data_IF_387155868708
#
_entry.id   IF_387155868708
#
_cell.length_a   1.000
_cell.length_b   1.000
_cell.length_c   1.000
_cell.angle_alpha   90.00
_cell.angle_beta   90.00
_cell.angle_gamma   90.00
#
_symmetry.space_group_name_H-M   'P 1'
#
loop_
_entity.id
_entity.type
_entity.pdbx_description
1 polymer ?
#
# COMPACT_ATOMS: atom_id res chain seq x y z
N UNK A 1 49.17 43.82 30.07
CA UNK A 1 49.62 43.88 28.91
C UNK A 1 49.53 42.50 27.41
N UNK A 2 48.64 41.74 28.13
CA UNK A 2 48.78 40.80 27.11
C UNK A 2 47.57 40.71 26.10
N UNK A 3 46.65 41.61 25.63
CA UNK A 3 44.95 41.62 25.23
C UNK A 3 45.25 42.18 23.89
N UNK A 4 46.36 42.61 23.62
CA UNK A 4 46.49 43.49 22.00
C UNK A 4 46.86 42.61 21.17
N UNK A 5 47.61 41.34 21.30
CA UNK A 5 47.89 40.40 20.27
C UNK A 5 47.11 39.55 19.85
N UNK A 6 45.86 38.73 20.57
CA UNK A 6 45.09 38.01 19.87
C UNK A 6 43.85 39.12 19.17
N UNK A 7 43.66 40.49 19.89
CA UNK A 7 42.55 41.17 19.20
C UNK A 7 43.10 41.51 17.01
N UNK A 8 44.35 41.62 17.01
CA UNK A 8 45.23 41.42 16.15
C UNK A 8 44.97 40.49 14.80
N UNK A 9 45.08 39.05 15.52
CA UNK A 9 44.87 37.97 14.99
C UNK A 9 43.41 37.63 14.69
N UNK A 10 42.65 38.16 15.30
CA UNK A 10 41.23 38.30 15.06
C UNK A 10 40.83 39.40 13.74
N UNK A 11 41.45 40.65 13.93
CA UNK A 11 41.18 40.84 12.93
C UNK A 11 41.64 40.78 11.31
N UNK A 12 43.05 39.82 11.55
CA UNK A 12 43.41 39.52 10.24
C UNK A 12 42.90 37.85 9.69
N UNK A 13 42.01 37.40 10.67
CA UNK A 13 41.52 36.34 10.57
C UNK A 13 39.97 37.12 9.72
N UNK A 14 39.57 37.60 10.54
CA UNK A 14 38.35 38.39 9.71
C UNK A 14 38.56 38.74 8.45
N UNK A 15 39.75 39.38 8.43
CA UNK A 15 39.97 40.63 7.19
C UNK A 15 39.98 39.12 5.45
N UNK A 16 40.77 38.46 6.22
CA UNK A 16 41.02 36.82 5.21
C UNK A 16 39.67 36.39 5.11
N UNK A 17 39.13 36.25 6.03
CA UNK A 17 37.93 35.44 5.33
C UNK A 17 36.73 35.99 4.64
N UNK A 18 36.68 37.22 5.15
CA UNK A 18 35.84 38.45 4.06
C UNK A 18 36.86 38.51 2.77
N UNK A 19 37.94 38.60 2.72
CA UNK A 19 38.35 38.92 1.19
C UNK A 19 38.29 37.79 0.43
N UNK A 20 38.55 36.71 1.27
CA UNK A 20 38.09 35.13 0.61
C UNK A 20 36.92 34.80 0.19
N UNK A 21 35.85 35.29 0.93
CA UNK A 21 34.13 35.37 0.65
C UNK A 21 34.17 35.98 -0.65
N UNK A 22 34.93 37.09 -0.37
CA UNK A 22 34.56 38.05 -1.61
C UNK A 22 34.95 37.79 -2.97
N UNK A 23 36.28 37.55 -3.06
CA UNK A 23 36.84 36.84 -4.11
C UNK A 23 36.18 35.27 -4.67
N UNK A 24 35.75 34.49 -3.79
CA UNK A 24 34.70 33.71 -4.14
C UNK A 24 33.71 33.92 -4.70
N UNK A 25 32.63 35.32 -3.95
CA UNK A 25 31.80 35.71 -4.93
C UNK A 25 32.05 35.92 -6.61
N UNK A 26 33.60 36.55 -6.65
CA UNK A 26 34.05 36.79 -7.78
C UNK A 26 33.92 36.28 -9.34
N UNK A 27 33.82 34.91 -8.46
CA UNK A 27 34.24 34.04 -9.71
C UNK A 27 32.61 32.90 -9.69
N UNK A 28 31.87 33.57 -10.58
CA UNK A 28 31.02 32.77 -10.96
C UNK A 28 30.91 31.56 -11.39
N UNK A 29 32.00 30.55 -12.12
CA UNK A 29 31.72 29.26 -12.62
C UNK A 29 32.16 28.15 -11.50
N UNK A 30 32.47 28.48 -10.30
CA UNK A 30 32.25 27.55 -9.28
C UNK A 30 30.62 27.58 -8.65
N UNK A 31 30.02 28.27 -8.75
CA UNK A 31 28.92 28.64 -8.10
C UNK A 31 27.87 27.95 -9.63
N UNK A 32 28.15 28.38 -10.36
CA UNK A 32 27.12 27.97 -11.70
C UNK A 32 27.79 26.19 -12.05
N UNK A 33 28.91 25.70 -11.77
CA UNK A 33 29.59 24.33 -11.61
C UNK A 33 28.88 23.56 -10.01
N UNK A 34 28.62 24.44 -9.10
CA UNK A 34 27.82 23.60 -8.18
C UNK A 34 26.21 23.33 -8.34
N UNK A 35 25.65 24.71 -8.85
CA UNK A 35 24.19 24.35 -9.46
C UNK A 35 24.12 23.51 -10.50
N UNK A 36 24.98 23.51 -11.19
CA UNK A 36 24.90 22.69 -12.52
C UNK A 36 24.82 20.53 -11.53
N UNK A 37 25.75 21.04 -10.82
CA UNK A 37 25.69 19.41 -9.91
C UNK A 37 24.81 19.17 -9.08
N UNK A 38 24.35 20.21 -8.09
CA UNK A 38 23.15 19.87 -7.20
C UNK A 38 21.99 19.54 -8.86
N UNK A 39 21.83 20.42 -9.55
CA UNK A 39 20.89 19.59 -10.42
C UNK A 39 20.76 18.70 -11.26
N UNK A 40 21.71 18.71 -11.63
CA UNK A 40 22.23 16.97 -11.96
C UNK A 40 21.67 16.02 -10.96
N UNK A 41 22.12 16.27 -9.97
CA UNK A 41 22.48 15.33 -8.88
C UNK A 41 20.47 15.50 -8.40
N UNK A 42 19.74 16.16 -8.45
CA UNK A 42 18.34 16.39 -8.44
C UNK A 42 18.10 15.48 -9.61
N UNK A 43 18.04 15.77 -10.63
CA UNK A 43 17.30 14.84 -11.90
C UNK A 43 17.37 13.26 -11.73
N UNK A 44 18.89 13.07 -11.37
CA UNK A 44 19.21 11.41 -11.10
C UNK A 44 18.04 11.15 -9.85
N UNK A 45 18.16 11.23 -8.38
CA UNK A 45 17.27 11.45 -7.71
C UNK A 45 16.03 11.41 -8.06
N UNK A 46 15.24 12.37 -8.85
CA UNK A 46 14.05 12.27 -9.02
C UNK A 46 13.45 10.81 -10.07
N UNK A 47 14.59 10.87 -11.22
CA UNK A 47 14.62 9.83 -12.14
C UNK A 47 14.80 8.73 -10.92
N UNK A 48 15.33 7.89 -10.61
CA UNK A 48 15.54 7.20 -9.51
C UNK A 48 13.94 6.63 -8.65
N UNK A 49 13.32 8.10 -8.10
CA UNK A 49 12.73 8.24 -7.81
C UNK A 49 11.04 7.43 -8.56
N UNK A 50 10.68 8.17 -9.45
CA UNK A 50 10.26 7.83 -10.24
C UNK A 50 9.92 6.24 -11.13
N UNK A 51 11.37 5.51 -11.13
CA UNK A 51 11.44 4.42 -11.75
C UNK A 51 11.41 3.43 -10.47
N UNK A 52 11.21 3.49 -9.31
CA UNK A 52 11.07 2.98 -8.43
C UNK A 52 9.38 2.96 -7.80
N UNK A 53 9.02 4.26 -8.71
CA UNK A 53 7.56 4.33 -8.21
C UNK A 53 6.54 3.50 -9.13
N UNK A 54 7.45 3.69 -10.88
CA UNK A 54 6.68 3.05 -11.76
C UNK A 54 7.33 1.53 -11.36
N UNK A 55 7.83 0.95 -11.03
CA UNK A 55 8.38 -0.56 -10.62
C UNK A 55 7.52 -1.20 -9.47
N UNK A 56 7.07 0.13 -8.68
CA UNK A 56 5.92 -0.35 -7.85
C UNK A 56 4.45 -0.89 -8.09
N UNK A 57 4.37 0.53 -9.04
CA UNK A 57 3.31 0.54 -10.24
C UNK A 57 3.07 -1.18 -10.98
N UNK A 58 3.83 -1.29 -11.00
CA UNK A 58 3.79 -2.80 -11.88
C UNK A 58 3.23 -3.85 -11.21
N UNK A 59 3.21 -3.97 -9.61
CA UNK A 59 2.67 -4.87 -8.88
C UNK A 59 1.04 -4.52 -8.23
N UNK A 60 0.82 -3.70 -9.17
CA UNK A 60 -0.73 -3.18 -8.77
C UNK A 60 -1.96 -3.87 -10.50
N UNK A 61 -2.69 -4.60 -9.82
CA UNK A 61 -3.55 -4.53 -10.86
C UNK A 61 -4.53 -3.77 -11.34
N UNK A 62 -4.90 -3.26 -12.82
CA UNK A 62 -5.41 -2.71 -13.19
C UNK A 62 -7.15 -2.63 -13.37
N UNK A 63 -7.92 -1.84 -12.60
CA UNK A 63 -9.26 -2.11 -12.30
C UNK A 63 -9.98 -1.74 -13.43
N UNK A 64 -10.29 -2.25 -14.17
CA UNK A 64 -11.69 -1.85 -15.33
C UNK A 64 -13.44 -2.23 -14.83
N UNK A 65 -14.05 -1.29 -13.99
CA UNK A 65 -15.64 -1.12 -13.53
C UNK A 65 -16.01 -2.01 -13.15
N UNK A 66 -16.19 -2.22 -11.54
CA UNK A 66 -17.22 -3.35 -10.67
C UNK A 66 -16.49 -4.86 -11.39
N UNK A 67 -15.46 -5.39 -11.26
CA UNK A 67 -14.63 -6.14 -11.47
C UNK A 67 -14.53 -7.36 -10.38
N UNK A 68 -14.57 -8.68 -11.09
CA UNK A 68 -14.21 -9.32 -9.72
C UNK A 68 -13.23 -9.23 -9.83
N UNK A 69 -12.09 -8.76 -8.26
CA UNK A 69 -11.08 -9.12 -7.76
C UNK A 69 -10.77 -10.09 -7.33
N UNK A 70 -11.78 -11.21 -6.67
CA UNK A 70 -10.80 -12.08 -6.23
C UNK A 70 -12.01 -13.42 -6.23
N UNK A 71 -12.39 -14.59 -6.56
CA UNK A 71 -13.16 -15.73 -6.19
C UNK A 71 -12.60 -16.04 -5.22
N UNK A 72 -13.68 -16.47 -3.89
CA UNK A 72 -13.43 -17.58 -2.61
C UNK A 72 -14.56 -18.93 -2.73
N UNK A 73 -13.39 -19.85 -3.00
CA UNK A 73 -14.39 -21.28 -2.79
C UNK A 73 -13.80 -21.91 -1.72
N UNK A 74 -15.28 -22.44 -0.53
CA UNK A 74 -15.04 -22.90 0.80
C UNK A 74 -15.26 -24.13 0.55
N UNK A 75 -14.79 -25.19 1.38
CA UNK A 75 -14.96 -26.56 1.78
C UNK A 75 -14.80 -27.02 3.12
N UNK A 76 -15.20 -27.32 3.23
CA UNK A 76 -15.04 -28.27 5.14
C UNK A 76 -13.97 -28.91 5.01
N UNK A 77 -12.89 -28.42 5.98
CA UNK A 77 -12.05 -29.60 6.50
C UNK A 77 -12.42 -30.55 7.91
N UNK A 78 -12.66 -29.68 8.49
CA UNK A 78 -13.75 -30.00 9.63
C UNK A 78 -14.49 -29.74 10.73
N UNK A 79 -14.78 -29.62 11.86
CA UNK A 79 -15.59 -28.39 12.75
C UNK A 79 -15.08 -27.45 13.23
N UNK A 80 -15.76 -26.44 12.24
CA UNK A 80 -15.33 -24.77 12.50
C UNK A 80 -13.70 -25.18 11.69
N UNK A 81 -13.17 -26.11 10.88
CA UNK A 81 -12.05 -25.94 9.68
C UNK A 81 -12.50 -25.93 8.38
N UNK A 82 -12.17 -25.08 7.87
CA UNK A 82 -12.51 -24.65 6.40
C UNK A 82 -11.25 -24.05 5.09
N UNK A 83 -11.15 -25.00 4.44
CA UNK A 83 -9.84 -24.44 3.34
C UNK A 83 -10.58 -23.33 2.40
N UNK A 84 -10.31 -22.49 2.09
CA UNK A 84 -10.51 -21.51 1.28
C UNK A 84 -9.56 -21.48 0.44
N UNK A 85 -9.99 -21.89 -0.77
CA UNK A 85 -9.24 -21.62 -2.00
C UNK A 85 -9.98 -20.04 -2.61
N UNK A 86 -8.88 -18.99 -2.72
CA UNK A 86 -8.71 -17.73 -3.27
C UNK A 86 -8.33 -17.84 -4.40
N UNK A 87 -8.64 -17.20 -5.38
CA UNK A 87 -8.34 -16.76 -6.88
C UNK A 87 -8.45 -15.57 -7.17
N UNK A 88 -7.67 -14.91 -7.38
CA UNK A 88 -7.26 -13.79 -7.96
C UNK A 88 -6.06 -13.52 -8.37
N UNK A 89 -5.59 -12.61 -9.88
CA UNK A 89 -4.53 -11.93 -10.36
C UNK A 89 -3.88 -11.43 -9.08
N UNK A 90 -4.09 -10.92 -8.58
CA UNK A 90 -3.16 -10.13 -7.25
C UNK A 90 -2.42 -11.24 -6.38
N UNK A 91 -2.54 -12.66 -6.67
CA UNK A 91 -1.96 -13.42 -5.59
C UNK A 91 -0.38 -13.96 -6.81
N UNK A 92 0.58 -14.71 -6.42
CA UNK A 92 0.91 -15.25 -6.57
C UNK A 92 0.34 -16.57 -7.25
N UNK A 93 0.88 -16.68 -8.23
CA UNK A 93 0.43 -17.85 -9.46
C UNK A 93 -1.28 -18.28 -9.14
N UNK A 94 -1.97 -16.94 -8.87
CA UNK A 94 -3.10 -16.87 -9.45
C UNK A 94 -4.50 -17.41 -8.71
N UNK A 95 -3.96 -18.37 -7.69
CA UNK A 95 -4.57 -19.35 -6.83
C UNK A 95 -4.01 -19.52 -5.73
N UNK A 96 -4.47 -19.69 -4.36
CA UNK A 96 -3.81 -19.90 -3.29
C UNK A 96 -5.02 -20.32 -2.52
N UNK A 97 -4.75 -21.70 -1.46
CA UNK A 97 -5.65 -22.11 -0.38
C UNK A 97 -5.14 -21.69 0.93
N UNK A 98 -5.89 -21.44 1.74
CA UNK A 98 -5.86 -21.36 3.29
C UNK A 98 -6.56 -22.09 4.38
N UNK A 99 -6.47 -22.59 5.33
CA UNK A 99 -7.00 -22.74 5.84
C UNK A 99 -7.25 -21.68 7.23
N UNK A 100 -8.64 -21.47 7.36
CA UNK A 100 -9.55 -20.58 8.45
C UNK A 100 -10.03 -21.27 9.50
N UNK A 101 -10.41 -20.97 10.95
CA UNK A 101 -10.96 -21.73 11.76
C UNK A 101 -12.59 -20.34 11.76
N UNK A 102 -13.16 -20.97 12.19
CA UNK A 102 -14.65 -20.06 12.76
C UNK A 102 -15.99 -20.35 11.63
N UNK A 103 -16.53 -18.96 11.76
CA UNK A 103 -18.11 -19.13 11.16
C UNK A 103 -18.31 -18.30 9.93
N UNK A 104 -17.06 -17.21 10.46
CA UNK A 104 -17.25 -16.67 9.32
C UNK A 104 -15.56 -16.07 8.55
N UNK A 105 -15.89 -15.60 6.99
CA UNK A 105 -14.54 -14.94 6.68
C UNK A 105 -14.78 -13.08 6.29
N UNK A 106 -13.58 -12.97 6.40
CA UNK A 106 -13.25 -11.20 6.19
C UNK A 106 -12.27 -10.99 5.16
N UNK A 107 -12.40 -10.76 3.94
CA UNK A 107 -11.00 -10.48 3.02
C UNK A 107 -10.87 -8.90 2.88
N UNK A 108 -9.52 -8.51 3.77
CA UNK A 108 -9.56 -6.39 3.22
C UNK A 108 -8.87 -6.94 2.31
N UNK A 109 -8.43 -5.72 1.60
CA UNK A 109 -7.86 -5.06 0.34
C UNK A 109 -7.83 -3.96 0.22
N UNK A 110 -6.50 -3.10 0.29
CA UNK A 110 -5.97 -1.32 -0.02
C UNK A 110 -6.28 -1.45 -1.50
N UNK A 111 -7.20 -0.16 -1.77
CA UNK A 111 -7.48 0.10 -3.25
C UNK A 111 -6.70 1.91 -3.29
N UNK A 112 -6.07 2.30 -3.79
CA UNK A 112 -5.24 3.47 -4.46
C UNK A 112 -6.70 3.28 -5.67
N UNK A 113 -6.68 5.44 -5.59
CA UNK A 113 -7.41 5.50 -6.85
C UNK A 113 -6.47 6.89 -7.19
N UNK A 114 -6.23 7.21 -8.61
CA UNK A 114 -5.08 7.96 -8.57
C UNK A 114 -7.10 9.47 -9.42
N UNK A 115 -6.07 10.62 -9.23
CA UNK A 115 -7.04 11.49 -9.39
C UNK A 115 -6.42 12.67 -10.26
N UNK A 116 -6.93 13.33 -11.03
CA UNK A 116 -6.62 14.45 -11.80
C UNK A 116 -5.31 13.99 -13.15
N UNK A 117 -4.42 15.02 -13.43
CA UNK A 117 -3.70 14.48 -14.51
C UNK A 117 -2.88 12.91 -14.58
N UNK A 118 -3.02 12.01 -12.92
CA UNK A 118 -2.29 10.43 -13.08
C UNK A 118 -3.58 10.16 -14.21
N UNK A 119 -5.08 10.56 -13.94
CA UNK A 119 -5.72 9.82 -14.67
C UNK A 119 -5.84 9.85 -16.36
N UNK A 120 -5.09 11.27 -16.65
CA UNK A 120 -5.22 11.80 -18.16
C UNK A 120 -4.26 10.94 -18.52
N UNK A 121 -2.95 10.41 -18.08
CA UNK A 121 -1.61 9.63 -18.33
C UNK A 121 -2.31 8.18 -17.97
N UNK A 122 -4.01 7.98 -17.91
CA UNK A 122 -4.13 6.62 -18.48
C UNK A 122 -3.41 5.74 -17.11
N UNK A 123 -3.02 6.23 -15.83
CA UNK A 123 -3.23 5.24 -14.63
C UNK A 123 -4.48 4.86 -14.07
N UNK A 124 -4.68 3.26 -13.91
CA UNK A 124 -5.94 2.93 -13.29
C UNK A 124 -6.19 2.93 -11.87
N UNK A 125 -7.09 2.70 -11.27
CA UNK A 125 -6.92 2.31 -10.16
C UNK A 125 -6.63 1.11 -9.97
N UNK A 126 -5.82 0.92 -8.61
CA UNK A 126 -4.95 -0.22 -8.20
C UNK A 126 -5.01 -1.03 -7.05
N UNK A 127 -5.19 -2.47 -6.79
CA UNK A 127 -5.82 -3.05 -5.46
C UNK A 127 -4.66 -3.71 -5.03
N UNK A 128 -4.55 -3.91 -3.94
CA UNK A 128 -3.86 -5.17 -3.00
C UNK A 128 -4.42 -5.93 -1.87
N UNK A 129 -4.57 -7.29 -1.98
CA UNK A 129 -5.26 -7.90 -1.17
C UNK A 129 -4.37 -7.57 0.22
N UNK A 130 -5.04 -7.64 1.25
CA UNK A 130 -4.00 -7.70 2.75
C UNK A 130 -4.01 -8.77 3.70
N UNK A 131 -5.06 -9.02 3.84
CA UNK A 131 -5.35 -10.09 4.97
C UNK A 131 -7.03 -10.59 4.59
N UNK A 132 -6.55 -12.19 5.00
CA UNK A 132 -7.95 -13.34 5.28
C UNK A 132 -8.03 -13.60 6.37
N UNK A 133 -9.24 -13.71 6.62
CA UNK A 133 -9.44 -13.97 8.44
C UNK A 133 -10.50 -14.44 8.45
N UNK A 134 -10.44 -15.92 9.57
CA UNK A 134 -11.67 -16.30 9.97
C UNK A 134 -12.14 -15.51 11.33
N UNK A 135 -13.10 -15.40 11.81
CA UNK A 135 -14.10 -14.99 12.75
C UNK A 135 -15.20 -16.22 13.53
N UNK A 136 -15.26 -16.16 14.68
CA UNK A 136 -15.96 -16.84 15.51
C UNK A 136 -17.11 -16.05 16.17
N UNK A 137 -18.67 -16.51 16.02
CA UNK A 137 -19.47 -15.73 15.89
C UNK A 137 -19.96 -15.90 18.02
N UNK A 138 -19.57 -16.78 18.51
CA UNK A 138 -19.80 -16.94 19.55
C UNK A 138 -18.54 -16.63 20.39
N UNK A 139 -19.03 -15.53 21.27
CA UNK A 139 -18.10 -14.82 22.06
C UNK A 139 -17.12 -15.53 22.58
N UNK A 140 -17.78 -16.64 23.78
CA UNK A 140 -17.13 -17.60 24.25
C UNK A 140 -16.09 -18.51 23.89
N UNK A 141 -16.07 -18.56 22.31
CA UNK A 141 -15.50 -19.56 21.49
C UNK A 141 -14.05 -18.70 21.05
N UNK A 142 -14.74 -16.82 20.29
CA UNK A 142 -13.77 -15.93 20.70
C UNK A 142 -12.58 -15.76 21.49
N UNK A 143 -13.20 -15.68 22.76
CA UNK A 143 -11.98 -15.65 23.77
C UNK A 143 -11.34 -17.14 24.20
N UNK A 144 -11.45 -18.28 23.61
CA UNK A 144 -10.58 -19.34 24.21
C UNK A 144 -10.11 -19.66 23.00
N UNK A 145 -10.63 -19.23 21.76
CA UNK A 145 -9.47 -19.45 20.46
C UNK A 145 -9.07 -18.39 19.66
N UNK A 146 -8.23 -18.24 19.38
CA UNK A 146 -7.51 -17.41 17.99
C UNK A 146 -7.96 -17.63 16.98
N UNK A 147 -8.30 -16.49 16.72
CA UNK A 147 -8.83 -16.14 15.01
C UNK A 147 -7.87 -16.61 14.13
N UNK A 148 -8.12 -17.00 12.82
CA UNK A 148 -7.10 -17.60 12.12
C UNK A 148 -6.75 -16.17 11.11
N UNK A 149 -5.55 -15.52 11.10
CA UNK A 149 -5.15 -14.44 10.18
C UNK A 149 -4.44 -14.94 9.26
N UNK A 150 -4.05 -14.71 7.59
CA UNK A 150 -3.40 -14.86 6.91
C UNK A 150 -2.94 -13.62 6.20
N UNK A 151 -2.02 -13.33 6.14
CA UNK A 151 -1.65 -12.19 5.88
C UNK A 151 -1.27 -12.49 3.83
N UNK A 152 -2.18 -11.81 3.39
CA UNK A 152 -1.76 -11.67 1.84
C UNK A 152 -0.72 -10.80 0.87
N UNK A 153 -0.69 -9.09 1.95
CA UNK A 153 0.44 -8.56 0.94
C UNK A 153 1.91 -8.97 1.50
N UNK A 154 2.59 -9.46 0.02
CA UNK A 154 4.04 -9.46 -0.11
C UNK A 154 4.77 -8.31 0.69
N UNK A 155 5.70 -8.59 1.35
CA UNK A 155 6.42 -7.38 2.13
C UNK A 155 7.38 -6.92 1.24
N UNK A 156 6.56 -5.12 0.19
CA UNK A 156 7.16 -4.69 -0.53
C UNK A 156 8.32 -3.89 0.56
N UNK A 157 9.29 -3.65 -0.33
CA UNK A 157 9.96 -2.27 0.97
C UNK A 157 10.05 -1.16 0.89
N UNK A 158 9.09 -0.74 0.18
CA UNK A 158 8.63 0.70 -0.16
C UNK A 158 6.86 0.53 -0.14
N UNK A 159 6.22 0.77 1.20
CA UNK A 159 4.22 1.17 1.22
C UNK A 159 4.17 2.33 0.64
N UNK A 160 3.63 2.05 -0.56
CA UNK A 160 3.22 3.49 -1.02
C UNK A 160 1.41 3.92 -0.15
N UNK A 161 1.23 3.36 0.18
CA UNK A 161 -0.12 3.50 0.95
C UNK A 161 0.16 4.31 2.78
N UNK A 162 1.53 3.77 2.76
CA UNK A 162 1.50 4.30 4.06
C UNK A 162 2.23 5.58 3.73
N UNK A 163 2.78 6.00 2.98
CA UNK A 163 3.18 7.21 2.50
C UNK A 163 2.12 8.34 2.58
N UNK A 164 1.24 7.85 1.34
CA UNK A 164 0.24 8.42 1.01
C UNK A 164 -0.28 8.75 2.27
N UNK A 165 -0.61 7.73 3.32
CA UNK A 165 -1.53 8.43 4.60
C UNK A 165 -0.17 9.31 5.47
N UNK A 166 0.80 9.59 5.29
CA UNK A 166 1.19 10.76 5.97
C UNK A 166 1.72 12.08 5.19
N UNK A 167 1.87 11.56 3.75
CA UNK A 167 1.93 12.85 3.08
C UNK A 167 0.84 13.73 2.48
N UNK A 168 -0.35 12.92 2.37
CA UNK A 168 -1.64 13.30 1.37
C UNK A 168 -1.45 13.27 0.15
N UNK A 169 -0.67 12.68 -0.60
CA UNK A 169 -0.29 13.15 -2.28
C UNK A 169 -2.10 13.46 -2.48
N UNK A 170 -1.61 15.10 -3.07
CA UNK A 170 -3.13 15.77 -3.61
C UNK A 170 -3.62 14.97 -5.18
N UNK A 171 -2.98 14.26 -5.37
CA UNK A 171 -3.11 13.17 -7.29
C UNK A 171 -3.89 12.11 -6.74
N UNK A 172 -3.40 10.97 -5.01
CA UNK A 172 -3.57 9.96 -5.00
C UNK A 172 -5.34 10.02 -3.96
N UNK A 173 -5.97 9.36 -3.56
CA UNK A 173 -6.89 9.10 -3.03
C UNK A 173 -6.72 7.67 -2.89
N UNK A 174 -6.10 7.16 -1.46
CA UNK A 174 -5.97 5.75 -0.81
C UNK A 174 -7.16 5.68 0.21
N UNK A 175 -8.16 4.41 -0.32
CA UNK A 175 -9.20 4.20 0.46
C UNK A 175 -8.82 2.49 0.70
N UNK A 176 -9.48 2.28 2.43
CA UNK A 176 -9.29 0.88 3.02
C UNK A 176 -10.25 0.23 2.83
N UNK A 177 -10.71 -1.12 1.52
CA UNK A 177 -11.88 -1.61 1.93
C UNK A 177 -11.68 -2.53 2.50
N UNK A 178 -12.69 -3.40 2.83
CA UNK A 178 -12.81 -4.86 3.82
C UNK A 178 -14.64 -5.39 3.13
N UNK A 179 -14.23 -6.68 2.62
CA UNK A 179 -15.23 -7.08 2.11
C UNK A 179 -15.89 -7.33 3.91
N UNK A 180 -17.75 -7.15 3.51
CA UNK A 180 -18.54 -8.31 4.76
C UNK A 180 -18.42 -8.97 5.16
N UNK A 181 -18.30 -9.18 6.29
CA UNK A 181 -18.21 -10.48 6.90
C UNK A 181 -19.62 -11.19 6.33
N UNK A 182 -18.81 -12.77 6.07
CA UNK A 182 -19.48 -13.89 4.79
C UNK A 182 -19.35 -14.87 5.71
N UNK A 183 -20.64 -15.62 5.60
CA UNK A 183 -20.92 -17.29 6.95
C UNK A 183 -19.50 -18.35 5.45
N UNK A 184 -18.97 -18.62 6.41
CA UNK A 184 -18.26 -20.24 5.80
C UNK A 184 -19.22 -21.27 6.31
N UNK A 185 -19.44 -21.86 5.06
CA UNK A 185 -20.06 -23.23 4.44
C UNK A 185 -19.72 -23.90 3.57
N UNK A 186 -19.89 -25.09 3.55
CA UNK A 186 -19.25 -26.51 2.26
C UNK A 186 -19.74 -26.42 1.25
N UNK A 187 -19.15 -26.14 0.32
CA UNK A 187 -18.93 -26.07 -1.29
C UNK A 187 -19.86 -24.31 -1.46
N UNK A 188 -19.87 -23.16 -0.13
CA UNK A 188 -20.07 -21.79 -0.77
C UNK A 188 -18.89 -21.54 -1.80
N UNK A 189 -19.59 -20.49 -2.70
CA UNK A 189 -18.82 -19.57 -3.77
C UNK A 189 -19.20 -18.32 -3.69
N UNK A 190 -17.90 -17.35 -3.64
CA UNK A 190 -18.27 -16.02 -3.39
C UNK A 190 -17.79 -15.24 -4.04
N UNK A 191 -18.09 -14.16 -4.66
CA UNK A 191 -17.26 -13.26 -5.49
C UNK A 191 -17.20 -11.88 -4.57
N UNK A 192 -15.39 -11.51 -4.71
CA UNK A 192 -15.57 -10.23 -4.43
C UNK A 192 -15.41 -9.06 -5.70
N UNK A 193 -16.28 -8.38 -5.29
CA UNK A 193 -16.83 -7.09 -6.25
C UNK A 193 -15.98 -6.09 -5.20
N UNK A 194 -14.86 -5.14 -6.41
CA UNK A 194 -14.46 -3.81 -6.06
C UNK A 194 -15.03 -2.74 -6.79
N UNK A 195 -16.61 -2.27 -5.83
CA UNK A 195 -17.15 -0.85 -6.84
C UNK A 195 -16.01 0.42 -6.41
N UNK A 196 -17.27 1.44 -6.59
CA UNK A 196 -17.10 2.82 -6.11
C UNK A 196 -16.76 3.24 -5.04
N UNK A 197 -17.84 2.38 -4.21
CA UNK A 197 -17.68 3.02 -2.79
C UNK A 197 -17.30 1.50 -1.92
N UNK A 198 -15.99 0.76 -2.52
CA UNK A 198 -15.38 0.34 -1.24
C UNK A 198 -15.42 -1.44 -2.06
N UNK A 199 -15.79 -2.99 -0.94
CA UNK A 199 -14.85 -3.90 -1.64
C UNK A 199 -16.41 -4.75 -0.89
N UNK A 200 -17.23 -5.24 -2.18
CA UNK A 200 -18.46 -6.07 -1.24
C UNK A 200 -18.20 -7.57 -1.59
N UNK A 201 -18.35 -8.79 -0.86
CA UNK A 201 -18.65 -10.06 -1.50
C UNK A 201 -20.47 -10.42 -1.55
N UNK A 202 -20.18 -11.32 -2.72
CA UNK A 202 -21.66 -11.61 -3.20
C UNK A 202 -21.32 -13.18 -3.30
N UNK A 203 -22.91 -13.86 -2.86
CA UNK A 203 -22.89 -15.16 -3.14
C UNK A 203 -23.12 -15.39 -4.69
N UNK A 204 -22.53 -16.42 -4.86
CA UNK A 204 -22.30 -17.02 -6.61
C UNK A 204 -23.48 -18.51 -6.44
N UNK A 205 -23.38 -19.38 -6.00
CA UNK A 205 -23.89 -20.48 -5.81
C UNK A 205 -25.11 -20.51 -4.63
N UNK A 206 -25.96 -21.59 -4.80
CA UNK A 206 -27.20 -21.84 -3.87
C UNK A 206 -26.77 -21.93 -2.84
N UNK A 207 -25.79 -22.74 -2.15
CA UNK A 207 -25.15 -22.71 -0.72
C UNK A 207 -24.68 -21.58 -0.58
N UNK A 208 -24.02 -20.75 -0.40
CA UNK A 208 -23.54 -19.16 -0.60
C UNK A 208 -24.91 -18.49 -0.23
N UNK A 209 -25.59 -18.91 -1.05
CA UNK A 209 -27.15 -17.75 -1.18
C UNK A 209 -28.10 -18.08 0.39
N UNK A 210 -28.18 -19.75 0.44
CA UNK A 210 -28.85 -20.33 1.32
C UNK A 210 -28.13 -19.88 2.89
N UNK A 211 -26.41 -19.67 3.09
CA UNK A 211 -25.92 -19.07 4.23
C UNK A 211 -26.08 -17.86 4.09
N UNK A 212 -25.94 -16.77 3.31
CA UNK A 212 -26.46 -15.61 3.61
C UNK A 212 -28.05 -15.35 4.10
N UNK A 213 -28.98 -15.98 3.25
CA UNK A 213 -30.37 -15.62 3.69
C UNK A 213 -30.55 -16.04 5.28
N UNK A 214 -30.09 -17.60 5.36
CA UNK A 214 -30.20 -18.18 6.64
C UNK A 214 -29.88 -17.06 7.73
N UNK A 215 -28.91 -15.79 7.65
CA UNK A 215 -28.25 -15.44 8.45
C UNK A 215 -29.15 -13.62 8.10
N UNK A 216 -30.20 -13.54 7.69
CA UNK A 216 -30.94 -12.11 7.70
C UNK A 216 -31.37 -12.44 8.56
#
# INVERSE_FOLDING_TARGET
MMSGSATVWLFVAAAVLTLAGLLFFLRPRWLLGWLKGTAAFSFILLGVFLFLLAWDLTSYYRLSQQETVATVTIRQAGPQQWSLSLASEALPGGRQAYLLEGDQWQLDARVLRFSGPLQWLGLKPAYKLERLSGRYMALEEARNRRPTVHGLAGGGWVDFWALDQKLELPLVESQFGSATYMPLRNNAIYNVLLGQNGINAVAVNDEARSAVSNWQ
#
